data_IF_997246757413
#
_entry.id   IF_997246757413
#
_cell.length_a   1.000
_cell.length_b   1.000
_cell.length_c   1.000
_cell.angle_alpha   90.00
_cell.angle_beta   90.00
_cell.angle_gamma   90.00
#
_symmetry.space_group_name_H-M   'P 1'
#
loop_
_entity.id
_entity.type
_entity.pdbx_description
1 polymer ?
#
# COMPACT_ATOMS: atom_id res chain seq x y z
N UNK A 1 22.77 2.64 1.78
CA UNK A 1 21.88 3.31 1.75
C UNK A 1 21.08 2.37 3.05
N UNK A 2 20.21 2.96 4.02
CA UNK A 2 19.26 2.16 4.60
C UNK A 2 18.09 1.62 3.63
N UNK A 3 17.14 1.05 3.88
CA UNK A 3 15.63 0.61 3.20
C UNK A 3 15.07 1.97 3.42
N UNK A 4 14.10 2.75 2.76
CA UNK A 4 13.08 4.08 2.44
C UNK A 4 12.11 3.43 3.32
N UNK A 5 11.76 4.54 4.40
CA UNK A 5 10.39 4.76 5.58
C UNK A 5 9.42 4.61 4.20
N UNK A 6 8.67 3.68 4.46
CA UNK A 6 7.44 2.70 3.40
C UNK A 6 6.11 3.04 4.27
N UNK A 7 5.82 4.04 3.11
CA UNK A 7 3.83 4.45 3.58
C UNK A 7 3.24 4.21 2.73
N UNK A 8 2.05 3.49 2.50
CA UNK A 8 1.10 3.71 2.13
C UNK A 8 -0.25 4.12 2.44
N UNK A 9 -0.66 4.58 1.34
CA UNK A 9 -2.16 5.80 1.11
C UNK A 9 -3.27 4.06 1.07
N UNK A 10 -4.15 3.43 1.14
CA UNK A 10 -5.16 2.87 1.02
C UNK A 10 -6.61 3.17 1.65
N UNK A 11 -7.61 2.00 0.61
CA UNK A 11 -8.64 2.44 0.62
C UNK A 11 -9.24 2.02 -0.59
N UNK A 12 -10.87 2.07 -0.57
CA UNK A 12 -11.25 1.92 -2.10
C UNK A 12 -10.96 2.59 -3.03
N UNK A 13 -11.55 2.53 -4.39
CA UNK A 13 -10.99 3.69 -5.39
C UNK A 13 -12.14 4.74 -5.38
N UNK A 14 -11.36 5.46 -6.15
CA UNK A 14 -11.79 6.94 -6.25
C UNK A 14 -12.37 7.96 -4.78
N UNK A 15 -11.29 7.19 -3.84
CA UNK A 15 -11.35 8.36 -2.63
C UNK A 15 -9.96 9.68 -2.83
N UNK A 16 -10.02 10.43 -3.49
CA UNK A 16 -8.65 11.06 -3.47
C UNK A 16 -7.27 10.55 -3.37
N UNK A 17 -6.73 9.46 -2.91
CA UNK A 17 -5.65 8.81 -2.87
C UNK A 17 -4.36 9.14 -3.92
N UNK A 18 -4.22 9.11 -4.73
CA UNK A 18 -3.48 9.80 -5.52
C UNK A 18 -2.74 11.26 -5.46
N UNK A 19 -4.26 12.51 -5.07
CA UNK A 19 -3.85 13.53 -4.60
C UNK A 19 -3.26 13.66 -3.28
N UNK A 20 -3.82 12.59 -2.68
CA UNK A 20 -2.94 12.33 -1.20
C UNK A 20 -1.69 11.99 -0.93
N UNK A 21 -1.14 11.08 -1.98
CA UNK A 21 0.30 11.25 -2.14
C UNK A 21 1.16 11.73 -2.49
N UNK A 22 0.30 12.85 -3.58
CA UNK A 22 1.33 13.65 -4.22
C UNK A 22 1.22 14.71 -3.38
N UNK A 23 0.45 15.12 -2.61
CA UNK A 23 0.74 15.98 -1.33
C UNK A 23 1.62 16.11 -0.20
N UNK A 24 1.69 14.56 0.19
CA UNK A 24 2.63 14.00 0.77
C UNK A 24 3.87 13.74 0.23
N UNK A 25 4.22 13.53 -0.96
CA UNK A 25 5.55 13.67 -1.30
C UNK A 25 6.42 14.53 -1.52
N UNK A 26 5.58 15.97 -1.95
CA UNK A 26 5.51 17.28 -2.20
C UNK A 26 6.21 17.99 -0.76
N UNK A 27 5.80 17.13 0.39
CA UNK A 27 5.95 17.28 1.95
C UNK A 27 7.41 16.87 2.14
N UNK A 28 7.06 15.76 1.91
CA UNK A 28 8.78 14.83 2.20
C UNK A 28 9.68 15.80 1.52
N UNK A 29 9.24 16.11 0.31
CA UNK A 29 10.57 17.03 -0.32
C UNK A 29 11.16 18.32 -0.02
N UNK A 30 9.92 19.00 0.05
CA UNK A 30 9.93 20.67 1.39
C UNK A 30 11.11 20.33 2.88
N UNK A 31 10.71 19.16 3.51
CA UNK A 31 11.42 18.65 4.43
C UNK A 31 12.75 18.46 4.36
N UNK A 32 13.63 18.29 3.14
CA UNK A 32 14.75 17.82 2.72
C UNK A 32 15.10 16.59 2.50
N UNK A 33 14.42 15.80 2.52
CA UNK A 33 14.10 14.15 2.27
C UNK A 33 14.08 13.87 0.87
N UNK A 34 15.11 12.96 0.41
CA UNK A 34 14.60 12.45 -0.93
C UNK A 34 13.45 11.30 -0.76
N UNK A 35 12.38 10.95 -2.23
CA UNK A 35 11.02 10.72 -1.93
C UNK A 35 10.81 10.03 -3.53
N UNK A 36 10.95 8.88 -3.10
CA UNK A 36 10.19 8.01 -4.18
C UNK A 36 8.55 7.97 -4.27
N UNK A 37 8.17 7.67 -5.37
CA UNK A 37 6.65 7.47 -5.49
C UNK A 37 6.14 6.30 -6.17
N UNK A 38 5.87 5.32 -5.95
CA UNK A 38 4.95 3.64 -6.27
C UNK A 38 4.30 4.39 -7.48
N UNK A 39 3.89 3.72 -8.79
CA UNK A 39 2.77 4.21 -9.41
C UNK A 39 1.58 2.74 -9.46
N UNK A 40 0.46 3.65 -9.53
CA UNK A 40 -0.64 2.46 -9.08
C UNK A 40 -0.47 1.25 -10.75
N UNK A 41 0.21 -0.20 -10.28
CA UNK A 41 0.64 -1.28 -11.01
C UNK A 41 -1.09 -2.09 -11.53
N UNK A 42 -1.64 -1.66 -11.15
CA UNK A 42 -3.44 -2.00 -11.86
C UNK A 42 -3.25 -1.05 -12.59
N UNK A 43 -2.84 -0.17 -13.00
CA UNK A 43 -2.96 0.61 -14.08
C UNK A 43 -2.26 0.58 -15.17
N UNK A 44 -1.67 -0.93 -15.08
CA UNK A 44 -0.94 -1.58 -16.13
C UNK A 44 -0.47 -3.30 -16.43
N UNK A 45 -1.44 -3.18 -15.63
CA UNK A 45 -1.98 -4.98 -15.75
C UNK A 45 -2.39 -5.11 -17.31
N UNK A 46 -2.11 -6.26 -17.95
CA UNK A 46 -2.48 -6.87 -19.00
C UNK A 46 -3.73 -7.24 -19.01
N UNK A 47 -3.96 -7.87 -17.59
CA UNK A 47 -4.78 -8.98 -17.63
C UNK A 47 -6.21 -8.70 -17.15
N UNK A 48 -6.95 -7.25 -17.60
CA UNK A 48 -8.49 -6.63 -17.30
C UNK A 48 -7.66 -5.73 -15.99
N UNK A 49 -8.98 -5.13 -15.50
CA UNK A 49 -9.11 -4.29 -14.37
C UNK A 49 -10.66 -4.41 -13.96
N UNK A 50 -11.23 -4.21 -12.76
CA UNK A 50 -12.41 -3.86 -12.01
C UNK A 50 -13.48 -5.26 -12.17
N UNK A 51 -13.98 -4.78 -12.87
CA UNK A 51 -15.35 -5.85 -12.10
C UNK A 51 -15.09 -7.21 -13.49
N UNK A 52 -14.43 -6.81 -14.26
CA UNK A 52 -14.48 -7.90 -15.41
C UNK A 52 -12.60 -8.98 -15.32
N UNK A 53 -12.09 -8.31 -13.42
CA UNK A 53 -11.00 -9.06 -13.41
C UNK A 53 -11.10 -10.05 -13.10
N UNK A 54 -10.43 -11.04 -13.27
CA UNK A 54 -9.73 -12.65 -12.83
C UNK A 54 -9.05 -13.10 -11.72
N UNK A 55 -9.28 -13.88 -10.84
CA UNK A 55 -8.33 -13.99 -9.88
C UNK A 55 -6.85 -14.04 -9.93
N UNK A 56 -6.33 -14.30 -11.47
CA UNK A 56 -4.79 -14.40 -11.90
C UNK A 56 -4.48 -12.46 -12.18
N UNK A 57 -5.47 -11.99 -12.94
CA UNK A 57 -5.44 -10.28 -12.66
C UNK A 57 -5.09 -9.80 -11.08
N UNK A 58 -5.55 -10.55 -10.49
CA UNK A 58 -5.18 -9.88 -8.84
C UNK A 58 -4.05 -10.29 -8.12
N UNK A 59 -3.61 -11.28 -8.21
CA UNK A 59 -2.74 -12.05 -7.90
C UNK A 59 -1.16 -11.16 -9.18
N UNK A 60 -1.64 -11.21 -10.25
CA UNK A 60 -0.42 -10.03 -11.11
C UNK A 60 -0.72 -8.91 -10.19
N UNK A 61 -1.53 -8.26 -9.66
CA UNK A 61 -1.64 -6.88 -9.09
C UNK A 61 -1.08 -6.86 -7.69
N UNK A 62 -1.02 -8.06 -7.01
CA UNK A 62 -0.42 -8.28 -5.98
C UNK A 62 1.10 -8.39 -6.13
N UNK A 63 1.85 -9.06 -6.85
CA UNK A 63 3.24 -9.45 -7.55
C UNK A 63 3.62 -8.36 -8.16
N UNK A 64 3.19 -7.30 -8.65
CA UNK A 64 3.80 -6.08 -9.44
C UNK A 64 4.06 -5.15 -8.59
N UNK A 65 3.06 -4.93 -7.67
CA UNK A 65 3.15 -3.95 -6.38
C UNK A 65 4.78 -4.31 -5.53
N UNK A 66 5.04 -5.99 -5.16
CA UNK A 66 6.25 -6.09 -4.40
C UNK A 66 6.93 -6.22 -5.51
N UNK A 67 6.87 -5.99 -6.27
CA UNK A 67 7.92 -6.34 -7.33
C UNK A 67 8.59 -4.65 -7.53
N UNK A 68 7.54 -3.65 -7.86
CA UNK A 68 7.54 -2.10 -7.71
C UNK A 68 8.50 -1.75 -6.07
N UNK A 69 8.05 -2.22 -5.07
CA UNK A 69 8.58 -2.09 -4.12
C UNK A 69 9.85 -2.26 -3.77
N UNK A 70 10.72 -2.96 -4.05
CA UNK A 70 11.51 -3.81 -4.02
C UNK A 70 12.24 -3.18 -4.94
N UNK A 71 12.33 -2.63 -5.75
CA UNK A 71 12.90 -1.73 -6.91
C UNK A 71 13.07 -0.62 -6.62
N UNK A 72 12.33 0.20 -6.12
CA UNK A 72 12.43 1.74 -5.17
C UNK A 72 12.99 1.42 -3.57
N UNK A 73 12.91 0.66 -3.22
CA UNK A 73 12.88 0.62 -1.43
C UNK A 73 14.47 1.13 -1.34
N UNK A 74 15.29 1.34 -2.00
CA UNK A 74 17.07 1.74 -1.87
C UNK A 74 16.92 2.96 -2.92
N UNK A 75 16.45 4.16 -3.26
CA UNK A 75 16.48 5.07 -4.01
C UNK A 75 16.00 6.08 -3.33
N UNK A 76 15.47 6.31 -2.06
CA UNK A 76 15.09 7.51 -1.70
C UNK A 76 14.95 6.82 -0.24
N UNK A 77 15.12 8.59 0.74
CA UNK A 77 14.62 8.36 2.24
C UNK A 77 13.36 7.58 2.37
N UNK A 78 11.82 8.15 1.65
CA UNK A 78 10.81 7.67 2.05
C UNK A 78 10.32 7.54 0.64
N UNK A 79 9.54 6.08 0.68
CA UNK A 79 8.52 5.48 -0.74
C UNK A 79 7.13 5.67 -0.07
N UNK A 80 6.53 6.47 -0.43
CA UNK A 80 4.86 6.80 -0.92
C UNK A 80 4.48 5.47 -2.05
N UNK A 81 3.46 5.05 -1.54
CA UNK A 81 2.56 4.04 -2.08
C UNK A 81 0.92 4.37 -1.97
N UNK A 82 0.52 4.46 -3.50
CA UNK A 82 -0.71 4.01 -4.33
C UNK A 82 -1.47 3.42 -4.05
N UNK A 83 -2.01 2.37 -2.85
CA UNK A 83 -2.13 1.31 -2.22
C UNK A 83 -0.95 0.56 -1.65
N UNK A 84 -1.11 -0.35 -1.06
CA UNK A 84 -0.78 -1.18 -0.20
C UNK A 84 -0.82 -2.69 -1.55
N UNK A 85 -0.19 -3.97 -0.66
CA UNK A 85 -0.14 -5.02 -1.14
C UNK A 85 -2.00 -5.63 -0.27
N UNK A 86 -2.43 -4.97 0.91
CA UNK A 86 -3.99 -5.40 1.24
C UNK A 86 -4.68 -4.54 0.37
N UNK A 87 -4.70 -3.35 -0.12
CA UNK A 87 -5.68 -3.11 -0.90
C UNK A 87 -5.64 -4.31 -2.43
N UNK A 88 -4.75 -4.67 -2.70
CA UNK A 88 -4.78 -5.64 -3.85
C UNK A 88 -5.37 -6.90 -3.60
N UNK A 89 -5.32 -6.97 -2.23
CA UNK A 89 -5.88 -8.62 -1.62
C UNK A 89 -7.38 -8.11 -1.14
N UNK A 90 -7.74 -7.20 -1.07
CA UNK A 90 -9.11 -7.00 -0.86
C UNK A 90 -9.63 -7.00 -2.02
N UNK A 91 -9.19 -6.61 -3.40
CA UNK A 91 -9.99 -6.89 -4.74
C UNK A 91 -9.64 -8.71 -5.49
N UNK A 92 -8.50 -8.77 -4.71
CA UNK A 92 -8.63 -10.74 -4.98
C UNK A 92 -9.45 -11.46 -4.00
N UNK A 93 -9.93 -10.91 -2.78
CA UNK A 93 -10.62 -12.17 -1.96
C UNK A 93 -12.06 -11.55 -2.73
N UNK A 94 -12.32 -10.47 -3.24
CA UNK A 94 -13.27 -9.96 -3.89
C UNK A 94 -13.91 -10.96 -4.84
N UNK A 95 -12.88 -11.02 -5.94
CA UNK A 95 -12.81 -11.55 -7.45
C UNK A 95 -13.24 -13.69 -6.97
N UNK A 96 -12.56 -13.53 -5.96
CA UNK A 96 -12.14 -14.98 -5.29
C UNK A 96 -13.31 -15.67 -4.34
N UNK A 97 -14.24 -14.44 -4.00
CA UNK A 97 -15.83 -14.77 -3.14
C UNK A 97 -14.53 -15.34 -1.79
N UNK A 98 -13.65 -15.09 -1.56
CA UNK A 98 -12.74 -15.31 -0.48
C UNK A 98 -12.30 -16.28 -0.51
N UNK A 99 -11.70 -17.18 -0.79
CA UNK A 99 -10.93 -18.20 -1.00
C UNK A 99 -9.28 -17.55 -1.84
N UNK A 100 -8.95 -18.45 -1.71
CA UNK A 100 -7.10 -18.45 -1.67
C UNK A 100 -6.55 -19.73 -2.53
N UNK A 101 -6.65 -19.61 -3.57
CA UNK A 101 -6.67 -20.51 -4.73
C UNK A 101 -4.52 -20.66 -4.93
N UNK A 102 -4.39 -19.79 -4.44
CA UNK A 102 -3.10 -19.47 -4.56
C UNK A 102 -1.88 -19.33 -3.83
N UNK A 103 -2.57 -19.42 -2.39
CA UNK A 103 -2.01 -19.13 -0.87
C UNK A 103 -1.31 -17.78 -1.12
N UNK A 104 -1.92 -17.08 -1.54
CA UNK A 104 -1.64 -15.37 -1.21
C UNK A 104 -1.66 -14.88 -0.03
N UNK A 105 -2.73 -16.11 1.14
CA UNK A 105 -2.97 -14.98 2.49
C UNK A 105 -1.61 -14.97 3.59
N UNK A 106 -0.66 -15.91 3.35
CA UNK A 106 0.60 -15.81 4.08
C UNK A 106 1.75 -14.57 3.47
N UNK A 107 1.22 -14.88 1.66
CA UNK A 107 2.46 -13.85 1.58
C UNK A 107 1.99 -12.42 1.81
N UNK A 108 0.90 -11.99 1.60
CA UNK A 108 0.06 -10.63 2.08
C UNK A 108 0.63 -10.44 3.32
N UNK A 109 0.29 -11.33 4.79
CA UNK A 109 0.28 -10.75 5.77
C UNK A 109 2.06 -10.55 6.16
N UNK A 110 2.87 -11.49 5.70
CA UNK A 110 4.13 -10.96 5.61
C UNK A 110 4.54 -9.71 5.20
N UNK A 111 4.13 -9.33 3.94
CA UNK A 111 4.20 -8.44 3.46
C UNK A 111 4.26 -6.99 4.29
N UNK A 112 2.67 -7.43 4.73
CA UNK A 112 2.01 -6.16 5.00
C UNK A 112 3.06 -5.71 6.49
N UNK A 113 3.88 -6.68 6.98
CA UNK A 113 4.50 -6.06 8.06
C UNK A 113 5.93 -5.25 7.73
N UNK A 114 6.03 -5.41 6.50
CA UNK A 114 7.33 -4.34 5.75
C UNK A 114 6.97 -2.67 5.88
N UNK A 115 5.34 -2.21 5.88
CA UNK A 115 5.07 -1.00 5.92
C UNK A 115 5.33 -0.48 7.29
N UNK A 116 6.02 1.04 7.16
CA UNK A 116 6.25 1.56 8.32
C UNK A 116 4.93 2.35 8.90
N UNK A 117 4.28 2.79 7.75
CA UNK A 117 3.33 3.24 7.83
C UNK A 117 1.56 3.32 6.89
N UNK A 118 0.00 3.12 7.48
CA UNK A 118 -0.68 3.10 6.55
C UNK A 118 -1.87 4.15 7.02
N UNK A 119 -2.06 4.96 5.75
CA UNK A 119 -2.88 6.26 5.79
C UNK A 119 -4.49 5.57 4.73
N UNK A 120 -5.23 4.89 5.95
CA UNK A 120 -6.59 5.31 5.53
C UNK A 120 -7.25 6.03 5.17
N UNK A 121 -7.72 6.45 3.83
CA UNK A 121 -8.67 7.42 3.56
C UNK A 121 -10.08 6.84 3.39
N UNK A 122 -10.87 7.06 4.41
CA UNK A 122 -12.13 6.52 4.18
C UNK A 122 -13.15 7.52 3.72
N UNK A 123 -14.18 6.77 2.63
CA UNK A 123 -14.70 7.52 1.55
C UNK A 123 -16.11 8.20 2.63
N UNK A 124 -16.21 9.62 2.57
CA UNK A 124 -17.06 10.75 2.43
C UNK A 124 -17.62 11.15 2.18
N UNK A 125 -16.88 11.45 0.95
CA UNK A 125 -17.50 12.05 -0.04
C UNK A 125 -17.95 12.04 -1.09
N UNK A 126 -19.51 12.09 -1.76
CA UNK A 126 -19.85 11.79 -2.48
C UNK A 126 -18.98 11.37 -3.81
N UNK A 127 -19.39 10.42 -4.70
CA UNK A 127 -18.27 10.10 -5.85
C UNK A 127 -19.39 11.41 -6.78
N UNK A 128 -18.15 12.05 -7.33
CA UNK A 128 -18.70 12.71 -8.68
C UNK A 128 -18.47 12.24 -10.01
N UNK A 129 -19.03 12.21 -10.84
CA UNK A 129 -18.93 11.66 -11.73
C UNK A 129 -18.83 12.77 -12.92
N UNK A 130 -17.24 12.66 -13.01
CA UNK A 130 -16.59 13.50 -13.44
C UNK A 130 -16.06 12.83 -15.11
N UNK A 131 -17.05 11.99 -15.22
CA UNK A 131 -16.57 11.32 -16.55
C UNK A 131 -15.33 10.58 -17.01
N UNK A 132 -14.26 10.46 -15.70
CA UNK A 132 -13.47 9.60 -15.79
C UNK A 132 -12.92 8.47 -14.57
N UNK A 133 -13.87 9.03 -13.52
CA UNK A 133 -14.33 7.68 -12.63
C UNK A 133 -15.33 6.50 -12.70
N UNK A 134 -15.23 5.46 -12.02
CA UNK A 134 -16.21 4.80 -12.12
C UNK A 134 -17.21 5.03 -11.16
N UNK A 135 -18.90 5.57 -11.39
CA UNK A 135 -19.56 5.20 -10.96
C UNK A 135 -20.15 4.67 -10.09
N UNK A 136 -19.91 2.91 -9.62
CA UNK A 136 -19.94 1.85 -9.37
C UNK A 136 -20.19 2.38 -7.44
N UNK A 137 -20.97 2.73 -7.19
CA UNK A 137 -20.76 3.02 -5.16
C UNK A 137 -21.04 1.72 -5.05
N UNK A 138 -21.96 0.85 -5.63
CA UNK A 138 -22.14 -0.90 -4.45
C UNK A 138 -20.82 -1.40 -5.22
N UNK A 139 -19.61 -1.25 -6.00
CA UNK A 139 -18.78 -1.84 -6.03
C UNK A 139 -17.65 -1.30 -4.77
N UNK A 140 -18.03 0.16 -4.74
CA UNK A 140 -16.79 0.64 -3.94
C UNK A 140 -17.23 0.36 -2.61
N UNK A 141 -18.59 0.52 -2.19
CA UNK A 141 -19.08 -0.28 -0.76
C UNK A 141 -18.70 -1.87 -0.75
N UNK A 142 -18.74 -2.47 -1.87
CA UNK A 142 -18.04 -4.06 -1.50
C UNK A 142 -17.15 -4.17 -0.93
N UNK A 143 -16.22 -2.84 -1.59
CA UNK A 143 -14.20 -3.23 -1.26
C UNK A 143 -14.04 -2.95 0.08
N UNK A 144 -15.04 -1.88 0.31
CA UNK A 144 -15.34 -0.93 1.92
C UNK A 144 -15.39 -1.99 2.48
N UNK A 145 -16.38 -2.85 2.50
CA UNK A 145 -16.77 -3.72 3.75
C UNK A 145 -15.41 -4.69 3.30
N UNK A 146 -15.16 -5.26 2.69
CA UNK A 146 -13.86 -6.27 2.77
C UNK A 146 -12.62 -5.44 3.30
N UNK A 147 -12.35 -4.23 3.36
CA UNK A 147 -11.33 -3.67 3.70
C UNK A 147 -11.85 -3.56 5.54
N UNK A 148 -12.62 -2.86 5.57
CA UNK A 148 -13.09 -3.18 7.27
C UNK A 148 -12.90 -4.81 7.65
N UNK A 149 -12.84 -5.93 6.96
CA UNK A 149 -12.91 -7.37 7.48
C UNK A 149 -11.66 -7.14 7.78
N UNK A 150 -10.82 -7.13 6.22
CA UNK A 150 -8.81 -7.54 6.53
C UNK A 150 -8.37 -6.54 7.30
N UNK A 151 -8.23 -5.02 7.03
CA UNK A 151 -7.33 -4.37 7.90
C UNK A 151 -6.66 -4.86 9.40
N UNK A 152 -7.62 -4.97 10.01
CA UNK A 152 -7.23 -5.19 11.45
C UNK A 152 -6.73 -6.19 11.65
N UNK A 153 -6.02 -7.40 10.83
CA UNK A 153 -6.12 -8.70 10.71
C UNK A 153 -4.56 -8.86 9.63
N UNK A 154 -4.54 -7.56 8.96
CA UNK A 154 -3.03 -7.64 8.48
C UNK A 154 -2.12 -6.22 8.22
N UNK A 155 -2.51 -5.35 9.16
CA UNK A 155 -1.96 -3.94 9.26
C UNK A 155 -2.24 -4.02 11.36
N UNK A 156 -0.94 -3.79 11.63
CA UNK A 156 -0.83 -3.00 12.57
C UNK A 156 -1.48 -1.93 13.57
N UNK A 157 -2.51 -2.00 14.12
CA UNK A 157 -3.07 -0.81 14.43
C UNK A 157 -2.30 0.83 14.80
N UNK A 158 -1.09 0.21 15.49
CA UNK A 158 -0.20 1.30 15.86
C UNK A 158 0.07 1.81 14.54
N UNK A 159 0.60 1.24 13.14
CA UNK A 159 0.58 1.81 12.03
C UNK A 159 -0.03 2.55 11.42
N UNK A 160 -1.84 2.69 11.67
CA UNK A 160 -2.63 2.86 10.91
C UNK A 160 -2.74 3.93 11.56
N UNK A 161 -3.69 5.06 10.29
CA UNK A 161 -4.17 6.30 10.41
C UNK A 161 -5.28 6.13 9.75
N UNK A 162 -6.45 6.44 10.43
CA UNK A 162 -7.30 6.50 9.44
C UNK A 162 -7.48 7.99 9.35
N UNK A 163 -7.86 8.63 7.96
CA UNK A 163 -8.71 9.75 7.86
C UNK A 163 -9.71 9.95 6.79
N UNK A 164 -10.74 10.68 7.12
CA UNK A 164 -11.70 11.11 5.93
C UNK A 164 -11.19 11.66 5.05
N UNK A 165 -11.72 11.01 3.70
CA UNK A 165 -11.16 12.15 2.39
C UNK A 165 -11.58 13.73 2.22
N UNK A 166 -12.52 13.51 2.84
CA UNK A 166 -12.97 15.41 2.89
C UNK A 166 -12.04 15.62 4.33
N UNK A 167 -11.13 15.49 4.97
CA UNK A 167 -10.25 16.35 5.78
C UNK A 167 -8.81 16.25 4.66
N UNK A 168 -8.12 15.57 3.70
CA UNK A 168 -7.89 15.74 3.25
C UNK A 168 -7.91 16.78 2.25
N UNK A 169 -7.43 17.92 2.64
CA UNK A 169 -7.55 19.36 1.75
C UNK A 169 -5.77 19.94 1.92
N UNK A 170 -6.05 20.87 0.96
CA UNK A 170 -4.75 21.63 0.68
C UNK A 170 -4.05 21.52 1.88
N UNK A 171 -5.01 22.03 2.99
CA UNK A 171 -4.55 22.89 4.05
C UNK A 171 -3.92 21.79 5.20
N UNK A 172 -4.24 20.31 4.73
CA UNK A 172 -3.86 19.52 5.86
C UNK A 172 -2.68 19.32 5.83
N UNK A 173 -1.90 18.58 7.36
CA UNK A 173 -0.59 18.94 8.03
C UNK A 173 -0.55 17.59 7.60
N UNK A 174 0.93 17.49 6.14
CA UNK A 174 1.25 16.50 6.66
C UNK A 174 2.87 16.39 6.78
N UNK A 175 2.89 17.42 7.85
CA UNK A 175 3.99 17.53 8.42
C UNK A 175 3.87 16.80 10.19
N UNK A 176 2.98 16.56 10.54
CA UNK A 176 2.52 15.63 11.56
C UNK A 176 2.97 14.35 11.26
N UNK A 177 1.90 13.42 10.34
CA UNK A 177 2.58 12.85 9.55
C UNK A 177 3.95 12.12 9.34
N UNK A 178 4.38 12.86 8.36
CA UNK A 178 6.09 12.45 7.91
C UNK A 178 6.98 12.66 9.33
N UNK A 179 6.71 13.45 10.30
CA UNK A 179 7.58 13.30 11.68
C UNK A 179 7.00 11.91 12.53
N UNK A 180 6.02 11.41 12.29
CA UNK A 180 5.42 9.98 12.61
C UNK A 180 5.81 8.89 12.38
N UNK A 181 5.97 8.81 10.49
CA UNK A 181 6.84 8.53 9.48
C UNK A 181 8.41 7.88 10.17
N UNK A 182 9.36 8.96 10.10
CA UNK A 182 10.60 9.51 9.75
C UNK A 182 11.30 9.91 11.01
N UNK A 183 10.35 10.33 12.61
CA UNK A 183 10.97 10.79 13.43
C UNK A 183 11.26 12.08 13.35
N UNK A 184 11.77 12.95 14.19
CA UNK A 184 11.92 14.27 14.00
C UNK A 184 13.35 14.21 13.16
N UNK A 185 13.56 15.72 12.40
CA UNK A 185 14.53 16.10 11.40
C UNK A 185 15.80 15.66 11.90
N UNK A 186 16.46 14.58 11.83
CA UNK A 186 17.87 14.19 12.30
C UNK A 186 17.90 13.05 12.69
N UNK A 187 16.54 12.24 13.23
CA UNK A 187 16.89 11.01 13.87
C UNK A 187 16.15 9.48 12.87
N UNK A 188 17.47 8.77 13.02
CA UNK A 188 17.64 7.21 12.66
C UNK A 188 17.47 6.37 10.92
N UNK A 189 17.64 6.33 10.21
CA UNK A 189 18.21 5.05 9.50
C UNK A 189 17.51 4.25 9.97
N UNK A 190 16.40 3.44 9.19
CA UNK A 190 15.98 2.34 9.56
C UNK A 190 16.95 1.56 10.16
N UNK A 191 17.33 0.62 11.00
CA UNK A 191 18.07 -0.32 10.80
C UNK A 191 17.26 -1.76 10.36
N UNK A 192 18.32 -2.21 9.16
CA UNK A 192 17.91 -3.51 8.50
C UNK A 192 17.38 -4.90 9.35
N UNK A 193 16.30 -5.01 9.60
CA UNK A 193 15.77 -6.12 10.28
C UNK A 193 16.45 -7.18 9.86
N UNK A 194 17.41 -8.39 10.22
CA UNK A 194 17.80 -9.32 10.07
C UNK A 194 16.44 -10.29 9.37
N UNK A 195 16.99 -10.62 8.28
CA UNK A 195 15.85 -11.69 7.52
C UNK A 195 16.61 -13.25 8.02
N UNK A 196 15.52 -13.30 8.82
CA UNK A 196 16.03 -15.09 8.79
C UNK A 196 15.31 -16.16 8.00
N UNK A 197 16.17 -16.56 7.17
CA UNK A 197 16.00 -17.57 6.24
C UNK A 197 15.53 -18.77 7.07
N UNK A 198 14.71 -19.91 6.73
CA UNK A 198 14.09 -21.04 6.79
C UNK A 198 15.41 -21.51 6.20
N UNK A 199 16.44 -22.64 6.52
CA UNK A 199 17.49 -23.73 6.20
C UNK A 199 16.35 -24.45 4.67
N UNK A 200 17.24 -23.70 3.63
CA UNK A 200 17.19 -24.33 2.89
C UNK A 200 18.09 -25.23 2.37
N UNK A 201 17.66 -26.38 1.32
CA UNK A 201 18.04 -27.55 0.71
C UNK A 201 19.90 -27.63 1.00
N UNK A 202 20.38 -26.23 0.60
CA UNK A 202 21.92 -25.79 0.23
C UNK A 202 22.86 -25.31 1.73
N UNK A 203 22.10 -25.62 2.76
CA UNK A 203 22.49 -25.46 4.04
C UNK A 203 23.32 -26.72 4.54
N UNK A 204 22.96 -27.52 3.58
CA UNK A 204 23.94 -28.79 4.46
C UNK A 204 25.10 -29.35 3.21
N UNK A 205 24.64 -28.71 2.35
CA UNK A 205 26.21 -29.18 1.10
C UNK A 205 27.70 -29.03 1.78
N UNK A 206 27.78 -28.13 2.34
CA UNK A 206 29.06 -27.36 3.11
C UNK A 206 29.83 -28.24 3.94
N UNK A 207 29.25 -29.82 3.94
CA UNK A 207 30.39 -30.43 5.03
C UNK A 207 30.97 -31.77 4.42
N UNK A 208 31.58 -31.67 3.41
CA UNK A 208 32.66 -32.23 2.93
C UNK A 208 34.34 -32.13 2.82
#
# INVERSE_FOLDING_TARGET
MSPARKIAFIGSHSVRKTNAVHSFAGAVGRSGRSVEVGREVVRFSPLGRNEGATPEAQLWAIMAQIQQELELRNQADVLVLDRAVVDNFAYFLRVTRGEDPFDVKPLVQNWSQTYDLFVRLRPDVALKADGVRSTNEKFRNEIEKILDLIIPQYVDPDRLIELRASEVTEGFDWGNLLERLCGPLGDTKPEPKPVTYAPTLWDFDDQD
#
